data_IF_385766287451
#
_entry.id   IF_385766287451
#
_cell.length_a   1.000
_cell.length_b   1.000
_cell.length_c   1.000
_cell.angle_alpha   90.00
_cell.angle_beta   90.00
_cell.angle_gamma   90.00
#
_symmetry.space_group_name_H-M   'P 1'
#
loop_
_entity.id
_entity.type
_entity.pdbx_description
1 polymer ?
#
# COMPACT_ATOMS: atom_id res chain seq x y z
N UNK A 1 -0.82 -11.32 26.31
CA UNK A 1 -1.80 -11.91 25.32
C UNK A 1 -1.96 -10.20 24.58
N UNK A 2 -2.15 -10.13 22.79
CA UNK A 2 -1.41 -9.41 22.33
C UNK A 2 -2.93 -9.01 21.43
N UNK A 3 -3.73 -7.90 21.57
CA UNK A 3 -5.28 -7.45 21.13
C UNK A 3 -5.01 -7.74 19.63
N UNK A 4 -5.74 -8.88 18.89
CA UNK A 4 -5.22 -9.00 17.62
C UNK A 4 -6.63 -7.72 17.11
N UNK A 5 -6.15 -6.98 16.28
CA UNK A 5 -6.91 -5.75 15.43
C UNK A 5 -7.49 -6.36 14.12
N UNK A 6 -8.92 -6.22 13.72
CA UNK A 6 -9.22 -6.18 12.49
C UNK A 6 -8.93 -4.74 11.95
N UNK A 7 -9.19 -5.10 10.34
CA UNK A 7 -8.35 -4.31 9.34
C UNK A 7 -8.18 -2.61 9.47
N UNK A 8 -9.65 -2.46 10.10
CA UNK A 8 -10.68 -1.75 10.14
C UNK A 8 -9.76 -0.65 11.34
N UNK A 9 -8.88 -1.35 12.35
CA UNK A 9 -8.41 -0.68 13.69
C UNK A 9 -6.98 -0.55 13.53
N UNK A 10 -5.95 -1.07 11.99
CA UNK A 10 -4.81 -1.08 11.79
C UNK A 10 -4.32 0.79 11.73
N UNK A 11 -3.61 0.97 12.10
CA UNK A 11 -2.94 2.60 12.41
C UNK A 11 -1.73 2.92 13.03
N UNK A 12 -1.20 3.85 12.83
CA UNK A 12 -0.02 3.91 13.44
C UNK A 12 0.70 3.58 14.85
N UNK A 13 1.84 2.96 15.03
CA UNK A 13 1.64 2.50 15.41
C UNK A 13 1.54 0.56 16.76
N UNK A 14 0.69 0.30 15.88
CA UNK A 14 0.42 -0.93 15.39
C UNK A 14 1.14 -1.75 14.54
N UNK A 15 1.39 -3.24 15.18
CA UNK A 15 2.14 -3.98 14.33
C UNK A 15 1.58 -5.17 13.56
N UNK A 16 2.21 -5.08 12.67
CA UNK A 16 1.61 -6.27 11.67
C UNK A 16 2.57 -7.33 10.97
N UNK A 17 1.83 -8.38 11.42
CA UNK A 17 2.86 -9.73 11.36
C UNK A 17 2.38 -10.62 9.88
N UNK A 18 3.47 -9.80 8.99
CA UNK A 18 3.07 -10.54 7.34
C UNK A 18 4.13 -11.63 6.99
N UNK A 19 3.74 -12.70 6.59
CA UNK A 19 4.48 -14.06 6.42
C UNK A 19 5.44 -14.28 7.88
N UNK A 20 4.85 -13.97 9.01
CA UNK A 20 5.55 -14.47 10.27
C UNK A 20 6.71 -13.22 10.64
N UNK A 21 6.78 -12.20 9.45
CA UNK A 21 7.56 -10.94 10.06
C UNK A 21 6.94 -10.04 10.49
N UNK A 22 7.45 -9.40 11.65
CA UNK A 22 6.83 -7.86 12.61
C UNK A 22 7.25 -6.79 11.40
N UNK A 23 6.36 -5.92 11.29
CA UNK A 23 6.12 -4.73 10.57
C UNK A 23 5.75 -3.59 11.66
N UNK A 24 6.06 -2.70 11.90
CA UNK A 24 5.55 -1.98 12.68
C UNK A 24 5.04 -0.98 11.80
N UNK A 25 3.36 -0.49 11.77
CA UNK A 25 2.53 0.70 10.71
C UNK A 25 3.25 1.60 11.69
N UNK A 26 3.82 2.94 10.31
CA UNK A 26 4.03 4.15 10.99
C UNK A 26 3.78 5.32 10.15
N UNK A 27 2.79 5.27 9.47
CA UNK A 27 2.33 6.12 8.50
C UNK A 27 0.50 5.02 7.85
N UNK A 28 -0.65 6.04 7.89
CA UNK A 28 -1.65 5.12 6.86
C UNK A 28 -2.20 6.30 6.17
N UNK A 29 -2.41 5.80 4.89
CA UNK A 29 -3.07 6.45 3.80
C UNK A 29 -4.57 6.20 4.13
N UNK A 30 -5.71 6.98 4.47
CA UNK A 30 -7.13 6.65 3.92
C UNK A 30 -7.33 7.19 2.81
N UNK A 31 -7.82 6.57 1.91
CA UNK A 31 -8.49 6.54 0.26
C UNK A 31 -9.89 6.58 -0.22
N UNK A 32 -10.19 7.36 -0.63
CA UNK A 32 -11.76 7.48 -0.92
C UNK A 32 -12.06 8.03 -2.19
N UNK A 33 -12.66 7.04 -2.84
CA UNK A 33 -13.06 7.58 -4.15
C UNK A 33 -14.30 7.10 -4.64
N UNK A 34 -15.20 8.08 -5.32
CA UNK A 34 -16.67 7.37 -5.45
C UNK A 34 -17.10 5.86 -5.29
N UNK A 35 -17.98 5.29 -4.24
CA UNK A 35 -17.79 3.97 -4.13
C UNK A 35 -17.00 3.05 -3.76
N UNK A 36 -15.51 3.48 -3.48
CA UNK A 36 -14.64 2.72 -3.02
C UNK A 36 -14.06 3.56 -1.59
N UNK A 37 -13.53 2.68 -0.84
CA UNK A 37 -12.87 3.24 0.43
C UNK A 37 -11.75 2.39 0.78
N UNK A 38 -10.32 2.83 0.68
CA UNK A 38 -9.30 1.52 1.23
C UNK A 38 -7.96 2.40 2.33
N UNK A 39 -7.38 1.71 2.44
CA UNK A 39 -6.20 2.18 3.16
C UNK A 39 -5.27 1.39 2.83
N UNK A 40 -3.98 1.87 2.67
CA UNK A 40 -2.45 2.30 2.74
C UNK A 40 -1.64 2.33 3.83
N UNK A 41 -0.96 1.46 4.49
CA UNK A 41 -0.44 1.17 5.65
C UNK A 41 1.08 1.18 5.92
N UNK A 42 2.30 2.64 5.93
CA UNK A 42 3.71 2.77 5.63
C UNK A 42 4.14 1.74 6.57
N UNK A 43 5.14 0.73 6.46
CA UNK A 43 5.32 -0.09 7.13
C UNK A 43 6.83 0.18 7.48
N UNK A 44 7.78 0.34 8.36
CA UNK A 44 8.78 0.80 9.12
C UNK A 44 9.46 -0.94 8.50
N UNK A 45 10.61 -0.56 7.81
CA UNK A 45 11.96 -1.22 7.41
C UNK A 45 13.01 -1.03 7.71
N UNK A 46 13.71 -1.60 8.39
CA UNK A 46 14.96 -1.34 9.08
C UNK A 46 15.93 -0.27 8.34
N UNK A 47 16.95 -0.31 7.77
CA UNK A 47 17.62 0.54 6.97
C UNK A 47 17.03 1.05 5.22
N UNK A 48 16.03 0.21 4.71
CA UNK A 48 15.51 -0.21 3.43
C UNK A 48 14.48 0.89 3.36
N UNK A 49 13.59 1.11 1.73
CA UNK A 49 12.82 1.59 1.24
C UNK A 49 11.35 1.27 2.41
N UNK A 50 10.75 2.19 2.66
CA UNK A 50 9.60 1.65 3.33
C UNK A 50 8.75 1.15 2.32
N UNK A 51 8.00 0.18 3.37
CA UNK A 51 7.03 -1.13 2.48
C UNK A 51 5.50 -0.23 2.81
N UNK A 52 4.66 -0.71 1.94
CA UNK A 52 3.39 -0.51 1.96
C UNK A 52 2.61 -1.37 2.02
N UNK A 53 1.73 -1.60 2.49
CA UNK A 53 0.14 -2.81 2.92
C UNK A 53 -0.75 -2.00 2.57
N UNK A 54 -1.62 -2.56 1.29
CA UNK A 54 -3.22 -1.79 1.26
C UNK A 54 -3.90 -2.59 1.84
N UNK A 55 -5.04 -2.55 2.04
CA UNK A 55 -6.41 -3.23 2.52
C UNK A 55 -7.19 -2.78 1.60
N UNK A 56 -8.13 -3.45 0.52
CA UNK A 56 -8.75 -2.62 -0.36
C UNK A 56 -9.88 -4.04 -0.37
N UNK A 57 -11.39 -3.17 -0.50
CA UNK A 57 -12.34 -3.81 -0.77
C UNK A 57 -12.87 -4.32 -2.28
N UNK A 58 -12.01 -5.46 -2.97
CA UNK A 58 -12.76 -6.20 -3.90
C UNK A 58 -13.66 -7.03 -4.01
N UNK A 59 -14.66 -6.96 -4.25
CA UNK A 59 -15.28 -7.91 -3.81
C UNK A 59 -15.00 -9.07 -2.06
N UNK A 60 -14.16 -8.79 -1.47
CA UNK A 60 -13.94 -9.07 -0.10
C UNK A 60 -12.13 -8.71 0.25
N UNK A 61 -11.41 -8.68 1.32
CA UNK A 61 -10.54 -7.99 1.73
C UNK A 61 -9.74 -8.78 0.68
N UNK A 62 -8.78 -7.74 0.01
CA UNK A 62 -7.62 -7.49 -0.78
C UNK A 62 -6.82 -7.34 -0.06
N UNK A 63 -5.24 -7.99 0.22
CA UNK A 63 -4.01 -7.39 0.72
C UNK A 63 -3.14 -7.23 -0.32
N UNK A 64 -2.96 -6.09 -0.19
CA UNK A 64 -1.01 -6.08 -1.28
C UNK A 64 -0.46 -5.78 -0.49
N UNK A 65 1.15 -6.21 -0.66
CA UNK A 65 2.11 -5.75 -0.30
C UNK A 65 2.81 -5.12 -1.35
N UNK A 66 3.34 -3.65 -0.96
CA UNK A 66 3.93 -3.01 -1.90
C UNK A 66 5.32 -2.95 -1.33
N UNK A 67 6.00 -2.23 -2.47
CA UNK A 67 7.76 -2.12 -2.73
C UNK A 67 7.56 -1.41 -3.31
N UNK A 68 8.71 -0.16 -2.82
CA UNK A 68 8.45 1.69 -3.83
C UNK A 68 9.95 0.86 -4.84
N UNK A 69 9.79 1.67 -5.60
CA UNK A 69 10.83 1.40 -7.20
C UNK A 69 11.38 3.34 -7.42
N UNK A 70 12.12 3.21 -6.21
CA UNK A 70 12.81 4.66 -6.31
C UNK A 70 14.08 5.16 -7.53
N UNK A 71 14.15 3.46 -8.07
CA UNK A 71 14.83 3.16 -9.17
C UNK A 71 14.28 3.47 -10.83
N UNK A 72 13.03 4.02 -10.31
CA UNK A 72 12.16 4.44 -11.69
C UNK A 72 11.76 5.60 -11.78
N UNK A 73 11.41 6.07 -13.07
CA UNK A 73 10.87 7.58 -13.61
C UNK A 73 10.16 7.10 -14.41
N UNK A 74 8.94 8.27 -14.98
CA UNK A 74 8.04 8.31 -15.86
C UNK A 74 6.55 8.20 -15.10
N UNK A 75 6.25 8.29 -16.86
CA UNK A 75 4.30 8.57 -16.63
C UNK A 75 3.91 7.41 -17.05
N UNK A 76 2.96 6.77 -16.41
CA UNK A 76 1.78 5.55 -16.76
C UNK A 76 1.86 5.81 -18.30
N UNK A 77 1.38 4.40 -18.55
CA UNK A 77 1.08 4.85 -20.14
C UNK A 77 -0.49 3.63 -20.24
N UNK A 78 -1.43 3.78 -20.47
CA UNK A 78 -2.87 3.27 -20.29
C UNK A 78 -3.05 2.15 -21.29
N UNK A 79 -1.94 1.96 -22.19
CA UNK A 79 -1.67 0.58 -23.61
C UNK A 79 -1.24 -0.15 -22.58
N UNK A 80 -0.11 0.01 -21.65
CA UNK A 80 0.39 -1.18 -20.86
C UNK A 80 1.95 -0.93 -21.31
N UNK A 81 2.87 -1.66 -20.19
CA UNK A 81 4.39 -1.14 -20.04
C UNK A 81 5.15 -2.26 -20.30
N UNK A 82 6.19 -2.43 -21.16
CA UNK A 82 7.59 -3.21 -20.24
C UNK A 82 8.42 -2.63 -19.18
N UNK A 83 8.33 -3.85 -18.26
CA UNK A 83 9.43 -3.48 -17.08
C UNK A 83 10.50 -4.15 -16.67
N UNK A 84 11.46 -3.89 -16.34
CA UNK A 84 12.56 -5.52 -15.60
C UNK A 84 12.25 -6.23 -16.31
N UNK A 85 11.93 -6.39 -17.94
CA UNK A 85 11.78 -7.85 -18.83
C UNK A 85 10.30 -8.45 -18.19
N UNK A 86 9.73 -7.73 -18.06
CA UNK A 86 8.18 -8.27 -17.57
C UNK A 86 6.99 -7.64 -18.60
N UNK A 87 5.85 -7.91 -18.81
CA UNK A 87 4.85 -7.03 -19.36
C UNK A 87 3.80 -6.80 -18.74
N UNK A 88 3.05 -5.85 -18.71
CA UNK A 88 2.50 -4.89 -17.49
C UNK A 88 0.86 -4.80 -18.83
N UNK A 89 -0.02 -5.21 -18.28
CA UNK A 89 -1.28 -5.05 -18.72
C UNK A 89 -2.44 -3.77 -18.14
N UNK A 90 -2.66 -3.23 -18.44
CA UNK A 90 -3.32 -1.96 -17.50
C UNK A 90 -4.39 -2.89 -17.12
N UNK A 91 -4.96 -2.29 -15.93
CA UNK A 91 -6.17 -2.94 -14.68
C UNK A 91 -7.26 -2.30 -14.52
N UNK A 92 -6.50 -0.33 -14.25
CA UNK A 92 -7.29 0.47 -13.57
C UNK A 92 -6.54 1.37 -13.09
N UNK A 93 -7.15 2.74 -13.11
CA UNK A 93 -6.81 4.08 -13.26
C UNK A 93 -7.68 4.63 -12.59
N UNK A 94 -7.58 5.87 -11.44
CA UNK A 94 -8.73 6.85 -10.88
C UNK A 94 -8.24 7.89 -10.01
N UNK A 95 -9.12 8.70 -9.71
CA UNK A 95 -8.43 10.09 -8.97
C UNK A 95 -9.53 10.01 -7.26
N UNK A 96 -8.42 9.67 -6.70
CA UNK A 96 -8.79 9.76 -5.16
C UNK A 96 -8.78 10.79 -4.18
N UNK A 97 -9.52 11.00 -3.06
CA UNK A 97 -8.66 12.10 -1.82
C UNK A 97 -7.93 10.54 -0.85
N UNK A 98 -7.39 11.70 -0.37
CA UNK A 98 -6.51 10.85 1.04
C UNK A 98 -6.98 11.52 2.08
N UNK A 99 -6.33 10.99 3.18
CA UNK A 99 -6.29 11.48 4.07
C UNK A 99 -5.09 10.47 5.15
N UNK A 100 -4.14 11.43 5.81
CA UNK A 100 -2.61 10.63 6.15
C UNK A 100 -2.82 10.74 7.42
N UNK A 101 -1.88 9.90 8.60
CA UNK A 101 -1.64 10.06 9.55
C UNK A 101 -0.37 9.33 10.02
N UNK A 102 0.01 9.70 10.93
CA UNK A 102 1.75 9.49 11.30
C UNK A 102 3.27 9.76 10.00
N UNK A 103 3.83 8.93 10.20
CA UNK A 103 4.89 9.10 8.66
C UNK A 103 4.14 8.22 7.25
N UNK A 104 3.81 9.13 6.44
CA UNK A 104 3.83 9.05 4.99
C UNK A 104 4.54 9.19 4.28
N UNK A 105 4.92 10.28 4.43
CA UNK A 105 5.58 10.67 3.16
C UNK A 105 5.08 11.65 2.45
N UNK A 106 3.32 12.15 2.48
CA UNK A 106 2.62 12.95 2.31
C UNK A 106 2.08 13.98 3.25
N UNK A 107 1.20 14.77 2.61
CA UNK A 107 0.45 15.64 3.53
C UNK A 107 -0.32 15.35 4.53
N UNK A 108 -1.01 15.56 5.15
CA UNK A 108 -2.42 15.43 5.92
C UNK A 108 -3.71 15.10 5.40
N UNK A 109 -3.83 15.21 4.30
CA UNK A 109 -5.06 15.15 3.10
C UNK A 109 -4.36 15.79 1.90
N UNK A 110 -5.26 15.12 1.15
CA UNK A 110 -4.76 15.42 -0.40
C UNK A 110 -5.18 14.78 -1.68
N UNK A 111 -4.89 15.17 -2.41
CA UNK A 111 -5.22 13.76 -3.70
C UNK A 111 -4.29 13.02 -4.39
N UNK A 112 -4.30 11.66 -4.36
CA UNK A 112 -3.60 10.70 -5.72
C UNK A 112 -4.85 10.03 -7.14
N UNK A 113 -3.85 10.48 -7.95
CA UNK A 113 -3.83 10.01 -8.83
C UNK A 113 -3.45 8.74 -9.54
N UNK A 114 -3.90 7.48 -9.43
CA UNK A 114 -3.65 6.43 -9.86
C UNK A 114 -3.54 6.10 -11.14
N UNK A 115 -2.41 4.92 -11.63
CA UNK A 115 -2.56 3.36 -12.54
C UNK A 115 -1.94 2.46 -12.36
N UNK A 116 -2.72 1.53 -12.05
CA UNK A 116 -2.83 -0.24 -11.33
C UNK A 116 -2.56 -1.05 -13.02
N UNK A 117 -1.45 -1.98 -12.77
CA UNK A 117 -1.36 -3.09 -13.75
C UNK A 117 -1.15 -3.74 -13.39
N UNK A 118 -1.19 -5.38 -13.65
CA UNK A 118 -1.33 -6.45 -13.65
C UNK A 118 -0.63 -7.30 -14.86
N UNK A 119 0.76 -8.13 -13.65
CA UNK A 119 1.48 -8.83 -14.71
C UNK A 119 0.87 -9.74 -16.13
N UNK A 120 1.13 -9.56 -17.13
CA UNK A 120 0.29 -10.12 -18.20
C UNK A 120 0.13 -11.65 -19.12
N UNK A 121 1.41 -12.14 -17.68
CA UNK A 121 1.36 -13.73 -18.24
C UNK A 121 0.57 -14.32 -16.56
N UNK A 122 0.21 -13.87 -16.16
CA UNK A 122 -1.42 -13.93 -15.32
C UNK A 122 -0.54 -14.50 -14.02
N UNK A 123 0.82 -14.36 -13.76
CA UNK A 123 1.42 -14.65 -12.40
C UNK A 123 1.02 -14.14 -11.07
N UNK A 124 0.13 -13.09 -11.30
CA UNK A 124 -0.18 -12.00 -10.20
C UNK A 124 0.71 -10.96 -9.70
N UNK A 125 1.92 -10.87 -10.48
CA UNK A 125 2.46 -9.74 -9.95
C UNK A 125 1.26 -8.44 -10.28
N UNK A 126 2.10 -7.28 -9.59
CA UNK A 126 1.28 -6.11 -9.37
C UNK A 126 2.05 -4.61 -9.37
N UNK A 127 1.80 -3.58 -10.45
CA UNK A 127 2.39 -2.64 -10.79
C UNK A 127 1.44 -1.36 -10.82
N UNK A 128 1.90 -0.57 -9.48
CA UNK A 128 1.16 0.87 -9.54
C UNK A 128 1.75 2.25 -9.91
N UNK A 129 1.43 3.52 -10.22
CA UNK A 129 1.54 4.37 -10.12
C UNK A 129 1.10 5.76 -9.56
N UNK A 130 1.23 6.26 -8.77
CA UNK A 130 0.65 7.08 -7.56
C UNK A 130 1.26 8.25 -8.10
N UNK A 131 0.48 9.70 -8.13
CA UNK A 131 0.61 10.86 -8.03
C UNK A 131 0.26 11.96 -6.72
N UNK A 132 0.64 11.95 -5.67
CA UNK A 132 0.15 12.85 -4.76
C UNK A 132 0.11 14.34 -5.15
N UNK A 133 -1.09 15.03 -4.91
CA UNK A 133 -1.19 16.43 -5.35
C UNK A 133 -0.57 17.12 -6.83
N UNK A 134 -1.01 16.01 -7.55
CA UNK A 134 -0.23 16.44 -8.81
C UNK A 134 1.56 16.56 -8.95
N UNK A 135 1.94 15.63 -7.95
CA UNK A 135 3.41 15.68 -8.17
C UNK A 135 4.05 14.54 -9.48
N UNK A 136 5.47 14.18 -9.24
CA UNK A 136 6.10 13.28 -9.49
C UNK A 136 4.72 11.84 -9.55
N UNK A 137 4.91 11.25 -10.54
CA UNK A 137 4.96 9.51 -10.09
C UNK A 137 5.81 9.01 -9.59
N UNK A 138 5.09 8.56 -8.56
CA UNK A 138 6.06 7.19 -7.57
C UNK A 138 5.56 5.33 -8.29
N UNK A 139 6.32 4.98 -8.40
CA UNK A 139 6.56 3.75 -8.84
C UNK A 139 6.40 2.59 -7.59
N UNK A 140 5.62 1.76 -7.53
CA UNK A 140 5.41 0.67 -6.67
C UNK A 140 5.54 -1.07 -7.28
N UNK A 141 5.96 -1.71 -6.76
CA UNK A 141 5.53 -3.10 -7.29
C UNK A 141 5.07 -3.83 -6.05
N UNK A 142 3.66 -4.74 -6.46
CA UNK A 142 3.12 -5.05 -5.35
C UNK A 142 3.12 -6.59 -5.67
N UNK A 143 2.29 -7.23 -4.72
CA UNK A 143 1.86 -9.06 -4.48
C UNK A 143 0.71 -9.11 -3.72
N UNK A 144 -0.37 -10.14 -4.18
CA UNK A 144 -1.39 -10.13 -3.09
C UNK A 144 -0.76 -10.98 -1.78
N UNK A 145 -1.18 -10.73 -0.83
CA UNK A 145 -1.22 -11.55 0.19
C UNK A 145 -2.51 -12.50 0.58
N UNK A 146 -2.17 -13.84 0.85
CA UNK A 146 -3.71 -14.63 1.73
C UNK A 146 -4.21 -13.52 3.13
N UNK A 147 -5.26 -13.11 3.11
CA UNK A 147 -5.73 -12.68 4.24
C UNK A 147 -5.60 -13.50 5.61
N UNK A 148 -5.03 -14.62 5.61
CA UNK A 148 -4.89 -15.57 6.71
C UNK A 148 -3.63 -15.20 7.08
N UNK A 149 -2.54 -14.93 6.32
CA UNK A 149 -1.31 -14.79 6.82
C UNK A 149 -0.69 -13.38 7.16
N UNK A 150 -1.69 -12.28 7.26
CA UNK A 150 -1.55 -11.17 8.01
C UNK A 150 -2.34 -11.07 8.97
N UNK A 151 -1.55 -10.62 10.38
CA UNK A 151 -1.90 -10.39 11.45
C UNK A 151 -2.01 -8.73 12.29
N UNK A 152 -2.92 -8.43 12.49
CA UNK A 152 -2.41 -6.94 13.00
C UNK A 152 -2.55 -7.12 14.63
N UNK A 153 -1.78 -5.89 15.44
CA UNK A 153 -1.20 -6.65 17.06
C UNK A 153 -1.64 -4.99 17.02
N UNK A 154 -2.10 -4.40 18.37
CA UNK A 154 -2.04 -3.26 19.24
C UNK A 154 -0.54 -3.80 19.88
N UNK A 155 0.71 -2.34 19.85
CA UNK A 155 1.23 -2.67 21.00
C UNK A 155 1.14 -2.38 21.79
N UNK A 156 1.25 -3.14 23.19
CA UNK A 156 0.81 -2.75 24.60
C UNK A 156 1.50 -1.36 24.98
N UNK A 157 0.90 -0.32 25.59
CA UNK A 157 1.38 0.62 26.11
C UNK A 157 2.71 0.87 27.13
N UNK A 158 3.64 1.40 26.24
CA UNK A 158 5.06 0.97 27.31
C UNK A 158 5.21 1.14 28.47
N UNK A 159 5.79 0.49 29.36
CA UNK A 159 5.42 0.24 30.65
C UNK A 159 6.51 1.75 30.90
N UNK A 160 6.29 2.64 30.83
CA UNK A 160 7.04 3.71 31.84
C UNK A 160 7.95 2.83 33.25
N UNK A 161 9.26 2.97 33.13
CA UNK A 161 10.05 2.60 33.52
C UNK A 161 10.83 3.48 34.82
#
# INVERSE_FOLDING_TARGET
MRAQLRASQVAPGAVLEIEGQPRRVIGSLRFVMEGRDWREHCLETGSGPHEWLSIRPRGGPSIVHWTPRYDLFGDPDPAGMTMDGREWAFDDAGHATYTGTGDTGTGERGSCDYVEYVEADGSGGLLVFESFDGGVWEVSVGRHLDPASVRGYARPPATDA
#
